data_IF_207406472308
#
_entry.id   IF_207406472308
#
_cell.length_a   1.000
_cell.length_b   1.000
_cell.length_c   1.000
_cell.angle_alpha   90.00
_cell.angle_beta   90.00
_cell.angle_gamma   90.00
#
_symmetry.space_group_name_H-M   'P 1'
#
loop_
_entity.id
_entity.type
_entity.pdbx_description
1 polymer ?
#
# COMPACT_ATOMS: atom_id res chain seq x y z
N UNK A 1 -2.66 41.97 -11.18
CA UNK A 1 -2.56 40.99 -9.85
C UNK A 1 -3.27 40.60 -9.46
N UNK A 2 -3.19 39.03 -9.13
CA UNK A 2 -4.54 38.31 -8.12
C UNK A 2 -4.97 38.75 -7.35
N UNK A 3 -6.09 39.23 -6.69
CA UNK A 3 -6.29 39.32 -5.38
C UNK A 3 -6.64 38.07 -4.57
N UNK A 4 -5.99 37.72 -3.49
CA UNK A 4 -6.22 36.70 -2.95
C UNK A 4 -7.14 36.46 -1.83
N UNK A 5 -8.23 36.23 -2.11
CA UNK A 5 -9.43 35.99 -1.98
C UNK A 5 -9.62 35.38 -0.73
N UNK A 6 -9.03 34.52 -0.27
CA UNK A 6 -8.67 34.07 0.93
C UNK A 6 -8.45 34.71 1.95
N UNK A 7 -7.71 35.92 2.28
CA UNK A 7 -6.93 37.00 3.15
C UNK A 7 -8.22 37.96 3.16
N UNK A 8 -8.83 38.23 2.49
CA UNK A 8 -10.21 39.37 2.50
C UNK A 8 -11.34 38.56 3.05
N UNK A 9 -11.63 37.07 2.83
CA UNK A 9 -12.44 36.18 3.71
C UNK A 9 -12.16 36.14 4.93
N UNK A 10 -11.07 36.13 5.44
CA UNK A 10 -10.33 35.70 6.49
C UNK A 10 -10.36 37.15 7.57
N UNK A 11 -10.30 38.10 6.92
CA UNK A 11 -10.41 39.36 7.23
C UNK A 11 -11.70 39.57 7.85
N UNK A 12 -13.02 39.65 6.58
CA UNK A 12 -13.67 39.89 7.13
C UNK A 12 -15.04 38.94 8.01
N UNK A 13 -14.55 37.84 8.02
CA UNK A 13 -14.65 36.21 9.36
C UNK A 13 -14.60 36.96 10.30
N UNK A 14 -13.09 37.55 10.67
CA UNK A 14 -13.10 38.04 11.84
C UNK A 14 -13.39 39.40 12.40
N UNK A 15 -13.95 40.15 11.50
CA UNK A 15 -14.83 41.84 11.74
C UNK A 15 -15.67 41.50 12.15
N UNK A 16 -16.54 40.33 11.76
CA UNK A 16 -18.12 40.19 12.15
C UNK A 16 -17.77 39.06 13.57
N UNK A 17 -17.02 38.15 13.31
CA UNK A 17 -17.01 37.80 15.22
C UNK A 17 -16.91 38.96 16.13
N UNK A 18 -15.68 39.41 16.05
CA UNK A 18 -15.35 40.62 16.77
C UNK A 18 -16.61 41.47 17.38
N UNK A 19 -17.52 41.44 16.32
CA UNK A 19 -19.07 42.37 16.16
C UNK A 19 -19.87 41.72 17.22
N UNK A 20 -19.62 39.91 17.07
CA UNK A 20 -21.12 39.05 17.74
C UNK A 20 -20.57 38.95 19.27
N UNK A 21 -19.93 40.04 20.05
CA UNK A 21 -19.02 39.13 20.96
C UNK A 21 -18.96 37.82 21.53
N UNK A 22 -18.68 36.53 20.72
CA UNK A 22 -18.82 35.51 21.15
C UNK A 22 -17.21 34.83 21.57
N UNK A 23 -16.12 35.41 21.76
CA UNK A 23 -14.74 35.57 22.29
C UNK A 23 -14.56 34.63 23.51
N UNK A 24 -15.81 34.21 24.01
CA UNK A 24 -15.61 33.49 25.10
C UNK A 24 -16.00 32.01 25.25
N UNK A 25 -16.36 31.23 23.59
CA UNK A 25 -16.87 30.48 22.96
C UNK A 25 -15.42 29.78 22.37
N UNK A 26 -14.75 30.35 21.89
CA UNK A 26 -13.21 30.43 20.99
C UNK A 26 -12.47 29.69 22.21
N UNK A 27 -12.11 29.79 22.95
CA UNK A 27 -11.17 29.54 24.15
C UNK A 27 -11.52 27.67 24.47
N UNK A 28 -13.04 27.36 24.74
CA UNK A 28 -13.58 26.56 25.20
C UNK A 28 -13.58 24.98 23.64
N UNK A 29 -14.04 25.71 22.70
CA UNK A 29 -13.83 25.40 21.40
C UNK A 29 -12.79 25.03 20.93
N UNK A 30 -11.71 25.74 20.84
CA UNK A 30 -10.32 25.80 20.61
C UNK A 30 -9.93 24.28 21.13
N UNK A 31 -9.78 24.19 22.28
CA UNK A 31 -9.33 23.26 23.68
C UNK A 31 -9.95 21.66 22.78
N UNK A 32 -11.74 21.90 22.78
CA UNK A 32 -12.05 20.89 22.50
C UNK A 32 -11.81 20.38 20.97
N UNK A 33 -11.23 21.45 20.00
CA UNK A 33 -10.98 21.24 18.83
C UNK A 33 -9.36 20.39 18.79
N UNK A 34 -9.25 20.97 19.44
CA UNK A 34 -7.37 20.61 19.20
C UNK A 34 -7.18 19.12 20.13
N UNK A 35 -8.16 18.54 21.34
CA UNK A 35 -8.05 17.79 21.53
C UNK A 35 -8.59 16.62 20.98
N UNK A 36 -9.96 16.82 20.39
CA UNK A 36 -10.27 16.07 19.16
C UNK A 36 -9.05 15.67 18.14
N UNK A 37 -8.80 16.51 17.36
CA UNK A 37 -7.60 16.32 16.36
C UNK A 37 -6.47 15.70 16.68
N UNK A 38 -6.12 15.75 17.82
CA UNK A 38 -4.56 15.06 18.51
C UNK A 38 -5.13 13.44 18.49
N UNK A 39 -6.01 13.34 18.93
CA UNK A 39 -6.54 12.07 19.01
C UNK A 39 -6.99 11.22 17.39
N UNK A 40 -7.63 11.99 16.89
CA UNK A 40 -7.32 11.59 15.31
C UNK A 40 -6.08 11.75 14.34
N UNK A 41 -5.27 12.71 14.73
CA UNK A 41 -3.99 12.56 14.32
C UNK A 41 -2.94 11.24 14.50
N UNK A 42 -3.05 11.08 16.20
CA UNK A 42 -2.20 10.01 16.63
C UNK A 42 -2.73 8.99 15.81
N UNK A 43 -3.94 8.17 15.83
CA UNK A 43 -4.87 6.99 15.08
C UNK A 43 -4.47 6.96 13.12
N UNK A 44 -4.68 8.15 12.93
CA UNK A 44 -4.07 8.44 11.70
C UNK A 44 -2.73 8.12 10.95
N UNK A 45 -2.01 8.57 12.33
CA UNK A 45 -0.20 8.41 11.95
C UNK A 45 0.16 6.59 12.30
N UNK A 46 -0.09 5.69 12.59
CA UNK A 46 -0.11 4.40 13.21
C UNK A 46 -0.43 3.59 11.42
N UNK A 47 -1.86 3.79 11.90
CA UNK A 47 -2.07 3.19 10.24
C UNK A 47 -1.84 3.70 9.29
N UNK A 48 -1.31 5.03 8.95
CA UNK A 48 -0.71 5.72 7.63
C UNK A 48 0.74 4.99 7.41
N UNK A 49 1.31 4.50 8.69
CA UNK A 49 3.00 4.17 9.20
C UNK A 49 2.96 2.47 8.83
N UNK A 50 1.67 1.77 8.89
CA UNK A 50 1.91 0.15 9.03
C UNK A 50 1.15 0.31 6.98
N UNK A 51 0.26 0.94 6.89
CA UNK A 51 -0.15 1.16 5.35
C UNK A 51 0.97 0.62 4.34
N UNK A 52 1.96 2.47 4.57
CA UNK A 52 3.00 2.79 3.68
C UNK A 52 3.82 1.15 4.06
N UNK A 53 4.19 0.64 5.39
CA UNK A 53 5.58 -0.39 5.74
C UNK A 53 4.98 -1.60 4.46
N UNK A 54 3.28 -2.11 4.41
CA UNK A 54 3.14 -3.25 3.80
C UNK A 54 3.35 -2.37 2.13
N UNK A 55 2.99 -1.08 1.93
CA UNK A 55 2.91 -0.84 0.26
C UNK A 55 4.78 -1.02 -0.16
N UNK A 56 5.54 -0.53 1.02
CA UNK A 56 6.75 -0.80 0.82
C UNK A 56 7.55 -2.27 0.61
N UNK A 57 6.95 -3.22 1.78
CA UNK A 57 6.83 -4.88 1.27
C UNK A 57 6.43 -5.20 0.16
N UNK A 58 5.50 -5.25 -0.51
CA UNK A 58 5.19 -5.17 -1.78
C UNK A 58 5.59 -4.61 -2.73
N UNK A 59 6.10 -3.84 -2.66
CA UNK A 59 7.21 -3.27 -3.63
C UNK A 59 8.50 -3.51 -3.92
N UNK A 60 9.22 -3.89 -2.39
CA UNK A 60 10.07 -4.29 -2.50
C UNK A 60 9.70 -6.58 -3.48
N UNK A 61 9.26 -6.91 -3.11
CA UNK A 61 8.58 -8.18 -3.50
C UNK A 61 8.39 -7.63 -5.13
N UNK A 62 7.75 -6.62 -5.86
CA UNK A 62 7.95 -6.13 -7.47
C UNK A 62 9.39 -6.30 -7.56
N UNK A 63 10.28 -5.61 -6.86
CA UNK A 63 11.63 -5.34 -7.51
C UNK A 63 12.29 -6.48 -7.92
N UNK A 64 11.76 -7.80 -6.49
CA UNK A 64 12.64 -8.88 -6.48
C UNK A 64 12.22 -9.64 -7.44
N UNK A 65 10.93 -9.90 -7.69
CA UNK A 65 10.33 -10.20 -8.86
C UNK A 65 11.06 -10.23 -10.47
N UNK A 66 11.15 -8.41 -10.60
CA UNK A 66 11.80 -8.43 -11.92
C UNK A 66 13.30 -8.46 -11.98
N UNK A 67 13.74 -8.31 -10.58
CA UNK A 67 15.70 -8.47 -10.96
C UNK A 67 15.69 -10.39 -11.74
N UNK A 68 14.75 -10.62 -10.64
CA UNK A 68 15.08 -12.53 -11.26
C UNK A 68 13.94 -12.69 -12.11
N UNK A 69 13.11 -11.94 -13.28
CA UNK A 69 13.16 -12.62 -14.76
C UNK A 69 14.02 -13.58 -15.90
N UNK A 70 14.96 -13.10 -15.06
CA UNK A 70 16.50 -13.75 -15.92
C UNK A 70 16.22 -15.40 -15.91
N UNK A 71 15.59 -15.77 -15.08
CA UNK A 71 15.32 -16.90 -14.53
C UNK A 71 14.64 -17.82 -15.21
N UNK A 72 13.46 -17.04 -15.55
CA UNK A 72 12.26 -17.39 -16.68
C UNK A 72 12.42 -16.90 -17.87
N UNK A 73 13.13 -16.32 -18.46
CA UNK A 73 13.55 -15.71 -19.70
C UNK A 73 14.26 -16.24 -20.53
N UNK A 74 15.61 -17.07 -20.17
CA UNK A 74 16.31 -17.76 -21.19
C UNK A 74 16.15 -17.85 -22.44
N UNK A 75 16.66 -17.00 -23.43
CA UNK A 75 16.95 -17.37 -24.71
C UNK A 75 16.97 -18.62 -25.02
N UNK A 76 18.31 -19.32 -24.50
CA UNK A 76 18.54 -20.52 -24.97
C UNK A 76 18.08 -21.84 -24.35
N UNK A 77 16.80 -21.70 -23.84
CA UNK A 77 16.02 -22.79 -22.78
C UNK A 77 16.05 -24.26 -23.08
N UNK A 78 16.75 -24.53 -24.74
CA UNK A 78 16.17 -25.74 -25.58
C UNK A 78 18.23 -26.51 -25.71
N UNK A 79 18.85 -25.50 -25.35
CA UNK A 79 20.66 -26.00 -25.14
C UNK A 79 20.51 -25.67 -23.56
N UNK A 80 21.88 -26.88 -23.45
CA UNK A 80 22.13 -27.29 -22.33
C UNK A 80 23.55 -26.53 -21.80
N UNK A 81 23.26 -25.33 -21.66
CA UNK A 81 24.42 -24.55 -21.12
C UNK A 81 24.89 -24.85 -19.56
N UNK A 82 26.17 -24.50 -19.58
CA UNK A 82 26.44 -24.86 -17.75
C UNK A 82 26.25 -24.06 -17.07
N UNK A 83 25.41 -22.75 -17.54
CA UNK A 83 25.40 -21.48 -16.53
C UNK A 83 23.71 -21.50 -16.44
N UNK A 84 22.75 -22.74 -16.60
CA UNK A 84 21.41 -23.16 -16.61
C UNK A 84 21.24 -23.31 -14.58
N UNK A 85 21.29 -22.15 -14.05
CA UNK A 85 20.28 -22.01 -12.47
C UNK A 85 20.24 -23.24 -12.20
N UNK A 86 20.71 -24.35 -11.32
CA UNK A 86 19.43 -25.50 -11.18
C UNK A 86 18.63 -25.34 -10.09
N UNK A 87 17.72 -26.70 -10.18
CA UNK A 87 16.59 -26.88 -10.28
C UNK A 87 15.72 -26.39 -8.65
N UNK A 88 17.19 -26.16 -7.58
CA UNK A 88 17.63 -25.69 -6.33
C UNK A 88 16.99 -24.65 -5.88
N UNK A 89 17.95 -23.56 -7.12
CA UNK A 89 17.78 -21.90 -6.86
C UNK A 89 16.32 -21.68 -7.56
N UNK A 90 15.89 -22.46 -8.37
CA UNK A 90 14.60 -21.67 -8.67
C UNK A 90 13.46 -22.31 -7.43
N UNK A 91 13.30 -23.72 -6.70
CA UNK A 91 12.95 -23.70 -5.68
C UNK A 91 12.69 -22.60 -4.69
N UNK A 92 14.20 -22.66 -4.53
CA UNK A 92 14.07 -21.72 -3.15
C UNK A 92 13.86 -20.26 -3.25
N UNK A 93 13.68 -19.61 -4.65
CA UNK A 93 13.08 -18.41 -4.97
C UNK A 93 11.89 -18.45 -5.09
N UNK A 94 11.24 -19.64 -5.60
CA UNK A 94 9.38 -19.57 -5.59
C UNK A 94 9.16 -19.77 -4.05
N UNK A 95 9.89 -20.32 -2.73
CA UNK A 95 9.40 -20.58 -1.76
C UNK A 95 9.67 -18.95 -1.39
N UNK A 96 10.64 -18.22 -1.14
CA UNK A 96 11.16 -17.08 -0.97
C UNK A 96 9.95 -15.96 -1.16
N UNK A 97 9.43 -16.10 -2.60
CA UNK A 97 8.27 -15.35 -3.37
C UNK A 97 7.27 -15.88 -2.64
N UNK A 98 6.58 -16.92 -2.70
CA UNK A 98 5.65 -17.04 -1.86
C UNK A 98 5.45 -16.69 -0.39
N UNK A 99 6.64 -16.98 0.31
CA UNK A 99 6.27 -16.56 1.78
C UNK A 99 6.50 -15.17 1.92
N UNK A 100 6.97 -14.26 0.98
CA UNK A 100 6.51 -12.90 0.67
C UNK A 100 5.45 -12.30 0.49
N UNK A 101 4.99 -12.73 -0.53
CA UNK A 101 3.22 -12.58 -0.46
C UNK A 101 2.59 -13.23 0.89
N UNK A 102 2.75 -14.31 1.08
CA UNK A 102 1.79 -14.51 2.54
C UNK A 102 1.45 -13.51 3.07
N UNK A 103 2.99 -13.22 3.50
CA UNK A 103 3.21 -12.29 4.50
C UNK A 103 2.72 -10.90 4.44
N UNK A 104 2.91 -10.80 3.52
CA UNK A 104 1.75 -9.36 2.49
C UNK A 104 0.16 -9.17 2.55
N UNK A 105 -0.39 -10.41 2.37
CA UNK A 105 -1.44 -11.00 2.31
C UNK A 105 -2.06 -10.87 4.17
N UNK A 106 -1.25 -11.50 4.63
CA UNK A 106 -1.63 -11.46 6.23
C UNK A 106 -1.51 -10.33 6.65
N UNK A 107 -0.24 -9.40 6.57
CA UNK A 107 -0.84 -8.09 7.12
C UNK A 107 -1.94 -7.53 7.19
N UNK A 108 -2.00 -7.19 5.44
CA UNK A 108 -3.09 -6.67 5.18
C UNK A 108 -4.52 -7.20 5.84
N UNK A 109 -4.58 -8.20 5.92
CA UNK A 109 -5.83 -8.49 6.33
C UNK A 109 -5.34 -8.51 8.20
N UNK A 110 -4.35 -8.73 8.95
CA UNK A 110 -4.31 -8.25 9.98
C UNK A 110 -4.56 -6.37 10.59
N UNK A 111 -4.05 -5.80 9.43
CA UNK A 111 -3.99 -4.18 9.10
C UNK A 111 -5.45 -3.62 9.43
N UNK A 112 -6.34 -4.64 8.67
CA UNK A 112 -7.61 -4.62 7.94
C UNK A 112 -8.99 -4.80 9.51
N UNK A 113 -8.55 -5.87 9.77
CA UNK A 113 -9.13 -6.21 11.18
C UNK A 113 -9.21 -5.45 12.30
N UNK A 114 -7.73 -4.68 12.56
CA UNK A 114 -7.57 -3.80 13.43
C UNK A 114 -7.95 -2.72 13.25
N UNK A 115 -7.61 -2.27 12.27
CA UNK A 115 -8.47 -0.83 11.78
C UNK A 115 -10.00 -0.98 12.25
N UNK A 116 -10.96 -1.86 11.52
CA UNK A 116 -11.90 -1.70 11.37
C UNK A 116 -13.05 -2.39 13.08
N UNK A 117 -12.22 -2.47 13.94
CA UNK A 117 -12.53 -3.14 15.25
C UNK A 117 -13.44 -1.29 15.81
N UNK A 118 -12.83 -0.42 15.53
CA UNK A 118 -13.46 1.02 15.62
C UNK A 118 -14.59 1.33 15.12
N UNK A 119 -15.13 2.48 15.56
CA UNK A 119 -16.17 3.06 15.40
C UNK A 119 -15.63 4.50 14.23
N UNK A 120 -15.75 4.64 12.75
CA UNK A 120 -15.46 5.51 12.13
C UNK A 120 -16.70 6.53 11.80
N UNK A 121 -16.18 7.60 11.46
CA UNK A 121 -17.28 8.22 10.61
C UNK A 121 -17.12 8.55 9.24
N UNK A 122 -18.74 8.18 8.91
CA UNK A 122 -19.16 7.38 7.43
C UNK A 122 -17.46 7.93 5.83
N UNK A 123 -17.06 9.06 5.92
CA UNK A 123 -16.12 9.60 5.01
C UNK A 123 -14.95 9.37 5.43
N UNK A 124 -14.39 8.87 6.87
CA UNK A 124 -12.90 8.38 6.82
C UNK A 124 -13.21 6.95 6.75
N UNK A 125 -14.51 6.07 7.18
CA UNK A 125 -14.58 4.45 7.08
C UNK A 125 -14.56 4.11 5.15
N UNK A 126 -14.85 5.35 4.78
CA UNK A 126 -14.84 5.10 2.99
C UNK A 126 -13.17 4.97 2.59
N UNK A 127 -12.46 6.19 2.97
CA UNK A 127 -11.10 6.23 2.76
C UNK A 127 -10.82 5.17 3.62
N UNK A 128 -10.81 4.84 4.60
CA UNK A 128 -10.16 3.55 5.15
C UNK A 128 -9.96 2.35 3.58
N UNK A 129 -11.42 2.01 3.37
CA UNK A 129 -11.91 0.86 2.40
C UNK A 129 -11.38 0.84 1.38
N UNK A 130 -11.37 2.51 0.45
CA UNK A 130 -10.25 2.66 -0.93
C UNK A 130 -8.86 2.57 -0.31
N UNK A 131 -7.99 2.87 0.39
CA UNK A 131 -6.51 2.76 0.93
C UNK A 131 -6.56 0.92 0.68
N UNK A 132 -7.25 0.07 1.48
CA UNK A 132 -7.32 -1.21 1.30
C UNK A 132 -7.59 -1.88 -0.33
N UNK A 133 -8.47 -1.52 -0.42
CA UNK A 133 -8.75 -1.61 -1.90
C UNK A 133 -7.60 -1.51 -2.78
N UNK A 134 -6.99 -0.46 -2.91
CA UNK A 134 -6.02 -0.41 -3.85
C UNK A 134 -4.29 -1.27 -3.04
N UNK A 135 -4.22 -1.49 -2.10
CA UNK A 135 -3.31 -1.97 -1.46
C UNK A 135 -3.47 -3.94 -1.70
N UNK A 136 -4.81 -4.04 -1.52
CA UNK A 136 -5.26 -5.79 -1.60
C UNK A 136 -4.95 -5.73 -3.73
N UNK A 137 -5.24 -4.99 -4.41
CA UNK A 137 -5.20 -4.61 -6.20
C UNK A 137 -3.59 -4.83 -6.13
N UNK A 138 -2.88 -3.67 -5.58
CA UNK A 138 -1.67 -3.83 -5.70
C UNK A 138 -0.87 -4.98 -5.37
N UNK A 139 -0.88 -5.89 -4.61
CA UNK A 139 -0.55 -6.94 -4.13
C UNK A 139 -1.21 -7.87 -5.24
N UNK A 140 -2.27 -8.30 -5.96
CA UNK A 140 -2.84 -8.72 -6.70
C UNK A 140 -2.11 -8.65 -8.18
N UNK A 141 -1.74 -7.43 -8.57
CA UNK A 141 -1.42 -7.05 -9.92
C UNK A 141 0.28 -7.96 -9.66
N UNK A 142 1.16 -7.79 -8.27
CA UNK A 142 2.30 -8.65 -8.22
C UNK A 142 2.38 -9.77 -8.22
N UNK A 143 1.35 -10.17 -7.84
CA UNK A 143 1.06 -11.55 -7.70
C UNK A 143 0.80 -12.55 -9.40
N UNK A 144 -0.09 -11.52 -9.96
CA UNK A 144 -0.02 -11.66 -11.43
C UNK A 144 1.45 -11.88 -12.20
N UNK A 145 2.60 -10.94 -11.97
CA UNK A 145 3.19 -10.75 -12.60
C UNK A 145 3.91 -12.57 -12.29
N UNK A 146 3.93 -12.56 -10.56
CA UNK A 146 4.60 -13.80 -10.62
C UNK A 146 3.99 -15.50 -10.90
N UNK A 147 2.56 -15.11 -11.32
CA UNK A 147 2.22 -16.21 -11.53
C UNK A 147 2.28 -16.25 -13.12
N UNK A 148 2.59 -15.39 -14.04
CA UNK A 148 2.72 -15.20 -15.47
C UNK A 148 4.36 -15.84 -15.47
N UNK A 149 5.43 -15.63 -14.54
CA UNK A 149 6.83 -15.96 -14.61
C UNK A 149 6.55 -17.47 -14.49
N UNK A 150 5.94 -18.30 -13.50
CA UNK A 150 5.63 -19.22 -13.66
C UNK A 150 5.35 -20.25 -14.50
N UNK A 151 4.21 -19.97 -14.97
CA UNK A 151 3.64 -20.30 -16.43
C UNK A 151 4.67 -20.71 -17.25
N UNK A 152 5.59 -19.44 -17.52
CA UNK A 152 6.71 -19.88 -18.55
C UNK A 152 7.50 -20.87 -18.56
N UNK A 153 7.87 -21.07 -17.07
CA UNK A 153 8.59 -21.99 -16.27
C UNK A 153 8.27 -22.97 -17.01
N UNK A 154 6.73 -23.58 -16.45
CA UNK A 154 5.87 -24.92 -16.78
C UNK A 154 5.71 -25.40 -18.33
N UNK A 155 5.96 -24.22 -19.09
CA UNK A 155 5.77 -24.65 -20.60
C UNK A 155 7.22 -24.92 -21.10
N UNK A 156 8.37 -24.29 -20.29
CA UNK A 156 9.58 -24.87 -20.73
C UNK A 156 10.09 -25.72 -20.55
N UNK A 157 9.45 -26.26 -19.37
CA UNK A 157 9.82 -27.30 -18.69
C UNK A 157 9.20 -28.76 -19.82
N UNK A 158 8.14 -28.79 -19.81
CA UNK A 158 7.26 -29.55 -20.71
C UNK A 158 8.06 -29.41 -22.35
N UNK A 159 7.57 -27.90 -22.86
CA UNK A 159 8.99 -28.52 -23.92
C UNK A 159 9.88 -29.14 -24.05
N UNK A 160 11.13 -29.18 -23.29
CA UNK A 160 12.00 -29.72 -23.08
C UNK A 160 11.93 -31.51 -22.12
N UNK A 161 10.69 -31.73 -22.38
CA UNK A 161 10.40 -33.36 -21.95
C UNK A 161 9.74 -34.02 -23.34
N UNK A 162 9.41 -33.07 -24.46
CA UNK A 162 9.04 -33.71 -25.59
C UNK A 162 10.28 -33.27 -26.71
N UNK A 163 11.32 -33.06 -26.49
CA UNK A 163 12.04 -33.05 -27.28
C UNK A 163 13.02 -34.58 -26.85
#
# INVERSE_FOLDING_TARGET
>A
MAIDLSKVFKANVKAIRLSSGDDKTDILNEQLLKKNLDKNKRQKDNFSKEAKNIITNITILKKFLNENKRFYLQPNYLIKSNESFNDTDYQEFEDQAESIIKKCGDAIRNLKENTFKQIYAPQQKHHLENVFYLMEKYLKDVCKLYSEQKAIRVKRMVDRKKL
#
